data_IF_942657709011
#
_entry.id   IF_942657709011
#
_cell.length_a   1.000
_cell.length_b   1.000
_cell.length_c   1.000
_cell.angle_alpha   90.00
_cell.angle_beta   90.00
_cell.angle_gamma   90.00
#
_symmetry.space_group_name_H-M   'P 1'
#
loop_
_entity.id
_entity.type
_entity.pdbx_description
1 polymer ?
#
# COMPACT_ATOMS: atom_id res chain seq x y z
N UNK A 1 -20.13 8.47 1.18
CA UNK A 1 -19.09 8.36 0.60
C UNK A 1 -18.33 8.27 -0.77
N UNK A 2 -17.53 8.74 -0.77
CA UNK A 2 -16.63 9.37 -2.17
C UNK A 2 -16.06 7.54 -2.51
N UNK A 3 -16.69 7.51 -3.90
CA UNK A 3 -16.64 6.11 -5.08
C UNK A 3 -15.20 5.89 -4.98
N UNK A 4 -14.16 6.87 -5.49
CA UNK A 4 -13.07 7.09 -5.48
C UNK A 4 -12.31 5.96 -4.25
N UNK A 5 -12.80 6.63 -3.07
CA UNK A 5 -12.20 6.12 -1.28
C UNK A 5 -12.73 4.34 -1.62
N UNK A 6 -13.74 3.98 -2.20
CA UNK A 6 -13.68 2.33 -1.45
C UNK A 6 -13.02 1.44 -2.71
N UNK A 7 -12.26 2.10 -3.24
CA UNK A 7 -11.71 1.59 -4.31
C UNK A 7 -9.91 1.24 -3.86
N UNK A 8 -9.28 2.15 -2.91
CA UNK A 8 -7.89 1.75 -2.42
C UNK A 8 -7.98 0.85 -2.14
N UNK A 9 -6.96 0.16 -2.57
CA UNK A 9 -6.61 -1.47 -2.48
C UNK A 9 -4.64 -1.58 -1.79
N UNK A 10 -4.64 -2.45 -0.90
CA UNK A 10 -2.83 -3.34 -0.61
C UNK A 10 -3.27 -3.84 -1.32
N UNK A 11 -1.33 -4.42 -1.76
CA UNK A 11 -0.69 -5.35 -2.07
C UNK A 11 -1.29 -6.71 -1.07
N UNK A 12 -1.58 -7.74 -1.53
CA UNK A 12 -1.48 -9.23 -0.61
C UNK A 12 -0.50 -9.86 -0.14
N UNK A 13 0.82 -8.82 -0.53
CA UNK A 13 2.01 -8.66 0.46
C UNK A 13 1.85 -8.66 1.98
N UNK A 14 1.82 -7.06 1.99
CA UNK A 14 1.15 -6.87 3.58
C UNK A 14 -0.13 -7.62 4.52
N UNK A 15 -0.84 -8.41 3.91
CA UNK A 15 -1.88 -9.02 4.78
C UNK A 15 -0.64 -10.65 4.92
N UNK A 16 0.18 -10.73 3.80
CA UNK A 16 1.14 -11.80 4.56
C UNK A 16 1.90 -11.72 5.20
N UNK A 17 2.51 -10.42 5.49
CA UNK A 17 3.53 -10.28 6.60
C UNK A 17 2.61 -9.88 7.88
N UNK A 18 1.70 -9.35 7.63
CA UNK A 18 0.79 -9.18 9.12
C UNK A 18 0.47 -10.69 9.63
N UNK A 19 0.05 -11.28 8.57
CA UNK A 19 -0.08 -12.92 8.67
C UNK A 19 0.80 -13.69 9.66
N UNK A 20 2.40 -13.27 9.24
CA UNK A 20 3.58 -13.67 9.44
C UNK A 20 3.65 -13.58 10.97
N UNK A 21 3.23 -12.11 11.08
CA UNK A 21 3.64 -11.63 12.29
C UNK A 21 2.74 -12.22 13.36
N UNK A 22 1.33 -12.60 13.16
CA UNK A 22 0.32 -12.76 13.92
C UNK A 22 1.17 -14.47 14.42
N UNK A 23 1.26 -15.16 13.14
CA UNK A 23 2.04 -16.54 14.14
C UNK A 23 3.29 -16.39 14.92
N UNK A 24 3.97 -15.54 14.18
CA UNK A 24 4.76 -15.21 14.96
C UNK A 24 4.40 -15.01 16.65
N UNK A 25 3.70 -14.28 17.06
CA UNK A 25 3.09 -13.93 18.25
C UNK A 25 2.06 -15.30 18.90
N UNK A 26 2.30 -16.26 18.09
CA UNK A 26 1.00 -17.28 18.66
C UNK A 26 0.02 -16.95 18.38
N UNK A 27 -1.02 -16.21 17.67
CA UNK A 27 -2.09 -15.80 17.12
C UNK A 27 -2.24 -16.93 16.32
N UNK A 28 -3.47 -17.30 16.34
CA UNK A 28 -4.19 -17.44 15.40
C UNK A 28 -4.23 -16.81 14.06
N UNK A 29 -3.97 -16.58 13.01
CA UNK A 29 -3.71 -15.94 11.95
C UNK A 29 -4.90 -16.33 10.66
N UNK A 30 -4.87 -17.63 10.65
CA UNK A 30 -6.59 -18.00 9.74
C UNK A 30 -7.72 -17.42 10.49
N UNK A 31 -7.78 -17.58 11.52
CA UNK A 31 -8.76 -17.28 12.52
C UNK A 31 -9.22 -15.74 12.45
N UNK A 32 -8.27 -14.95 12.45
CA UNK A 32 -8.13 -13.39 12.02
C UNK A 32 -8.42 -13.17 11.07
N UNK A 33 -8.15 -14.01 9.86
CA UNK A 33 -8.23 -13.38 8.29
C UNK A 33 -9.83 -13.87 8.39
N UNK A 34 -10.47 -15.10 9.03
CA UNK A 34 -11.88 -15.57 8.98
C UNK A 34 -12.80 -14.75 9.45
N UNK A 35 -12.43 -13.90 10.47
CA UNK A 35 -13.13 -12.81 11.15
C UNK A 35 -12.96 -11.42 10.49
N UNK A 36 -11.94 -11.57 9.59
CA UNK A 36 -11.88 -9.88 9.32
C UNK A 36 -12.51 -10.01 7.41
N UNK A 37 -13.31 -11.41 7.79
CA UNK A 37 -13.76 -11.32 6.00
C UNK A 37 -12.89 -11.78 5.22
N UNK A 38 -11.75 -12.28 5.62
CA UNK A 38 -11.29 -12.54 4.10
C UNK A 38 -10.38 -14.31 4.40
N UNK A 39 -10.61 -15.09 3.08
CA UNK A 39 -10.66 -16.52 2.90
C UNK A 39 -9.15 -16.35 3.24
N UNK A 40 -8.67 -17.42 4.08
CA UNK A 40 -7.41 -17.61 4.15
C UNK A 40 -6.65 -18.60 2.90
N UNK A 41 -7.75 -19.25 2.39
CA UNK A 41 -7.15 -20.28 1.32
C UNK A 41 -6.73 -19.02 -0.16
N UNK A 42 -7.31 -17.79 -0.05
CA UNK A 42 -6.61 -17.07 -0.74
C UNK A 42 -5.22 -15.81 -0.83
N UNK A 43 -4.55 -16.68 0.44
CA UNK A 43 -3.57 -15.58 1.16
C UNK A 43 -2.63 -15.45 0.17
N UNK A 44 -2.21 -17.12 -0.53
CA UNK A 44 -1.24 -17.17 -1.27
C UNK A 44 -1.48 -16.92 -3.01
N UNK A 45 -2.58 -16.35 -2.99
CA UNK A 45 -3.26 -16.18 -4.63
C UNK A 45 -2.06 -15.23 -5.19
N UNK A 46 -1.70 -15.29 -6.90
CA UNK A 46 -0.71 -14.44 -7.69
C UNK A 46 -1.71 -12.99 -7.47
N UNK A 47 -0.27 -11.69 -7.67
CA UNK A 47 -1.16 -10.71 -7.56
C UNK A 47 -2.43 -10.46 -7.24
N UNK A 48 -2.30 -10.90 -5.40
CA UNK A 48 -3.70 -10.50 -4.72
C UNK A 48 -3.20 -9.35 -4.58
N UNK A 49 -4.58 -8.34 -4.25
CA UNK A 49 -5.05 -7.12 -3.62
C UNK A 49 -6.03 -7.19 -2.81
N UNK A 50 -6.03 -6.32 -1.55
CA UNK A 50 -6.81 -6.25 -0.63
C UNK A 50 -7.52 -4.58 -0.94
N UNK A 51 -8.90 -4.72 -0.02
CA UNK A 51 -9.64 -3.37 -0.12
C UNK A 51 -8.68 -3.06 1.05
N UNK A 52 -8.48 -1.35 0.97
CA UNK A 52 -8.27 -0.82 1.90
C UNK A 52 -8.87 -0.41 3.11
N UNK A 53 -10.26 -0.27 2.76
CA UNK A 53 -11.20 -0.50 3.42
C UNK A 53 -11.52 -1.29 4.43
N UNK A 54 -10.79 -3.44 4.50
CA UNK A 54 -10.87 -3.95 5.29
C UNK A 54 -9.84 -3.81 6.02
N UNK A 55 -9.03 -2.70 6.48
CA UNK A 55 -8.39 -2.68 7.38
C UNK A 55 -8.63 -2.35 8.55
N UNK A 56 -10.01 -1.63 9.03
CA UNK A 56 -10.30 -1.89 10.64
C UNK A 56 -10.74 -3.24 10.98
N UNK A 57 -11.45 -3.80 10.25
CA UNK A 57 -12.15 -5.53 10.21
C UNK A 57 -10.83 -6.35 10.23
N UNK A 58 -9.59 -6.13 9.77
CA UNK A 58 -8.49 -6.93 10.16
C UNK A 58 -7.94 -6.28 12.07
N UNK A 59 -7.60 -5.22 11.64
CA UNK A 59 -7.20 -4.95 12.99
C UNK A 59 -8.04 -5.10 14.61
N UNK A 60 -9.47 -4.98 14.04
CA UNK A 60 -10.50 -5.09 15.37
C UNK A 60 -10.49 -6.41 15.45
N UNK A 61 -10.06 -7.54 14.95
CA UNK A 61 -10.32 -9.24 14.75
C UNK A 61 -8.94 -9.85 14.98
N UNK A 62 -7.90 -8.67 15.01
CA UNK A 62 -6.59 -9.05 15.34
C UNK A 62 -6.87 -8.28 17.15
N UNK A 63 -7.41 -7.45 17.22
CA UNK A 63 -7.31 -7.16 19.06
C UNK A 63 -8.29 -8.14 19.66
N UNK A 64 -9.20 -8.31 18.62
CA UNK A 64 -10.55 -9.00 20.11
C UNK A 64 -10.04 -10.65 19.80
N UNK A 65 -8.79 -11.57 19.25
CA UNK A 65 -8.68 -12.40 19.45
C UNK A 65 -6.92 -12.54 20.32
N UNK A 66 -6.64 -11.87 20.68
CA UNK A 66 -4.73 -11.56 20.81
C UNK A 66 -5.60 -10.80 22.41
N UNK A 67 -6.48 -10.50 22.37
CA UNK A 67 -6.58 -9.25 23.57
C UNK A 67 -5.94 -8.29 23.78
N UNK A 68 -4.82 -7.77 22.96
CA UNK A 68 -3.49 -7.05 22.76
C UNK A 68 -4.26 -5.68 22.20
N UNK A 69 -4.49 -4.61 23.25
CA UNK A 69 -5.10 -3.32 22.65
C UNK A 69 -4.05 -2.65 21.82
N UNK A 70 -2.92 -2.79 21.85
CA UNK A 70 -1.62 -2.33 21.00
C UNK A 70 -0.89 -3.51 19.86
N UNK A 71 -1.38 -4.31 19.81
CA UNK A 71 -1.37 -5.21 18.48
C UNK A 71 -0.32 -4.90 17.37
N UNK A 72 -1.02 -3.64 16.85
CA UNK A 72 -0.46 -3.03 15.71
C UNK A 72 1.26 -2.77 15.86
N UNK A 73 1.37 -2.41 16.96
CA UNK A 73 2.77 -2.24 17.20
C UNK A 73 4.00 -3.17 17.73
N UNK A 74 2.85 -4.29 18.80
CA UNK A 74 3.86 -5.83 19.09
C UNK A 74 3.75 -6.67 17.96
N UNK A 75 2.88 -6.69 16.62
CA UNK A 75 2.42 -7.41 15.57
C UNK A 75 3.88 -6.79 14.63
N UNK A 76 3.89 -5.44 14.52
CA UNK A 76 5.04 -4.80 13.94
C UNK A 76 6.25 -5.00 14.42
N UNK A 77 6.55 -5.41 15.73
CA UNK A 77 7.84 -5.92 16.61
C UNK A 77 7.98 -7.51 15.61
N UNK A 78 7.06 -7.96 15.39
CA UNK A 78 7.52 -9.18 15.15
C UNK A 78 7.31 -9.87 13.24
N UNK A 79 7.04 -8.74 12.51
CA UNK A 79 6.63 -9.10 11.09
C UNK A 79 8.33 -8.96 10.70
N UNK A 80 8.30 -9.70 9.38
CA UNK A 80 9.74 -10.01 8.49
C UNK A 80 10.14 -8.50 8.04
N UNK A 81 11.08 -7.92 7.52
CA UNK A 81 11.45 -7.08 6.73
C UNK A 81 10.26 -7.44 5.26
N UNK A 82 10.26 -6.28 4.90
CA UNK A 82 9.56 -7.06 3.44
C UNK A 82 10.39 -6.88 1.85
N UNK A 83 10.01 -8.72 2.26
CA UNK A 83 11.54 -9.21 1.54
C UNK A 83 10.53 -10.01 0.76
N UNK A 84 11.42 -10.19 -0.90
CA UNK A 84 10.74 -10.65 -1.93
C UNK A 84 9.89 -9.53 -2.90
N UNK A 85 9.54 -8.44 -2.61
CA UNK A 85 9.00 -7.58 -3.28
C UNK A 85 9.79 -7.02 -4.08
N UNK A 86 9.16 -6.45 -5.20
CA UNK A 86 9.56 -5.33 -6.23
C UNK A 86 10.14 -4.16 -5.69
N UNK A 87 9.95 -3.62 -4.80
CA UNK A 87 10.19 -2.35 -4.09
C UNK A 87 11.62 -2.78 -3.13
N UNK A 88 11.96 -4.02 -2.39
CA UNK A 88 13.08 -4.19 -2.25
C UNK A 88 14.15 -4.06 -2.83
N UNK A 89 13.72 -4.94 -4.20
CA UNK A 89 14.91 -4.85 -5.05
C UNK A 89 15.72 -4.03 -6.04
N UNK A 90 14.17 -3.21 -6.42
CA UNK A 90 14.69 -1.74 -6.76
C UNK A 90 15.92 -0.42 -4.90
N UNK A 91 15.21 -1.13 -4.18
CA UNK A 91 16.29 -0.55 -3.19
C UNK A 91 17.62 -1.46 -3.30
N UNK A 92 17.70 -2.57 -3.00
CA UNK A 92 19.27 -3.16 -3.39
C UNK A 92 19.78 -2.61 -3.81
N UNK A 93 19.45 -2.75 -5.73
CA UNK A 93 20.04 -2.53 -6.86
C UNK A 93 20.29 -0.97 -7.12
N UNK A 94 20.02 -0.17 -6.17
CA UNK A 94 20.05 1.34 -6.61
C UNK A 94 21.68 1.49 -5.60
N UNK A 95 22.46 2.95 -6.26
CA UNK A 95 23.90 2.61 -5.90
C UNK A 95 23.76 3.45 -3.81
N UNK A 96 23.36 4.11 -3.33
CA UNK A 96 22.97 4.80 -1.90
C UNK A 96 21.46 4.69 -1.43
N UNK A 97 21.19 4.16 -0.44
CA UNK A 97 19.75 4.45 0.38
C UNK A 97 19.36 5.52 -0.34
N UNK A 98 19.66 6.82 -0.65
CA UNK A 98 19.09 7.84 -0.71
C UNK A 98 18.41 7.63 -2.28
N UNK A 99 18.91 7.39 -3.20
CA UNK A 99 18.39 6.48 -4.76
C UNK A 99 17.53 5.36 -4.71
N UNK A 100 17.83 4.64 -3.46
CA UNK A 100 16.83 3.50 -3.23
C UNK A 100 15.89 4.01 -2.81
N UNK A 101 15.63 5.38 -1.89
CA UNK A 101 14.13 5.70 -0.81
C UNK A 101 13.42 6.36 -1.75
N UNK A 102 14.23 7.49 -3.17
CA UNK A 102 13.68 8.14 -4.04
C UNK A 102 12.52 7.22 -4.61
N UNK A 103 13.69 6.21 -5.13
CA UNK A 103 13.08 5.05 -6.41
C UNK A 103 11.50 4.50 -5.38
N UNK A 104 11.96 3.90 -4.40
CA UNK A 104 10.55 3.57 -3.39
C UNK A 104 9.61 4.01 -3.70
N UNK A 105 9.74 5.58 -3.05
CA UNK A 105 8.85 6.32 -3.14
C UNK A 105 7.58 6.81 -4.41
N UNK A 106 8.39 6.54 -5.71
CA UNK A 106 8.04 7.15 -6.72
C UNK A 106 7.18 5.56 -6.77
N UNK A 107 7.05 3.90 -7.28
CA UNK A 107 6.71 3.04 -6.61
C UNK A 107 5.80 2.38 -5.62
N UNK A 108 5.70 3.26 -4.90
CA UNK A 108 4.70 2.83 -3.24
C UNK A 108 3.41 2.92 -3.81
N UNK A 109 2.57 2.85 -4.99
CA UNK A 109 1.34 2.22 -5.25
C UNK A 109 1.45 1.12 -5.30
N UNK A 110 2.68 0.35 -5.80
CA UNK A 110 3.08 -1.52 -5.97
C UNK A 110 2.42 -1.54 -4.81
N UNK A 111 2.78 -1.61 -3.15
CA UNK A 111 2.36 -1.24 -2.08
C UNK A 111 1.24 -1.34 -1.47
N UNK A 112 0.56 0.02 -1.96
CA UNK A 112 -1.00 0.58 -1.50
C UNK A 112 -0.93 1.61 -2.11
N UNK A 113 -2.12 1.86 -2.44
CA UNK A 113 -2.72 3.01 -3.15
C UNK A 113 -2.82 3.85 -2.66
N UNK A 114 -3.71 3.56 -1.03
CA UNK A 114 -3.87 4.43 -0.04
C UNK A 114 -2.70 5.54 0.46
N UNK A 115 -1.69 4.61 0.28
CA UNK A 115 -0.13 5.26 1.07
C UNK A 115 0.34 6.54 0.57
N UNK A 116 0.55 7.74 1.15
CA UNK A 116 1.28 8.66 0.19
C UNK A 116 2.71 9.41 1.03
N UNK A 117 3.56 8.44 0.63
CA UNK A 117 5.09 9.19 1.59
C UNK A 117 5.83 10.17 0.41
N UNK A 118 6.16 11.11 0.93
CA UNK A 118 7.43 12.06 0.65
C UNK A 118 8.54 12.02 1.82
N UNK A 119 9.68 12.41 0.45
CA UNK A 119 10.48 12.55 1.44
C UNK A 119 11.30 14.25 1.47
N UNK A 120 12.03 14.38 2.40
CA UNK A 120 12.81 15.55 2.73
C UNK A 120 14.29 15.65 3.50
N UNK A 121 15.18 15.86 2.76
CA UNK A 121 16.87 15.48 2.71
C UNK A 121 17.18 16.91 3.59
N UNK A 122 16.20 18.03 3.83
CA UNK A 122 16.57 19.31 4.67
C UNK A 122 16.10 19.88 5.65
N UNK A 123 15.77 20.57 7.06
CA UNK A 123 17.27 20.53 7.43
C UNK A 123 17.84 19.28 7.80
N UNK A 124 16.64 17.92 8.31
CA UNK A 124 16.98 17.01 8.95
C UNK A 124 15.94 15.90 7.96
N UNK A 125 16.76 14.96 7.76
CA UNK A 125 16.14 13.80 6.80
C UNK A 125 14.75 13.28 7.38
N UNK A 126 13.75 13.43 6.82
CA UNK A 126 12.37 13.30 7.27
C UNK A 126 11.68 12.13 5.83
N UNK A 127 11.30 11.48 6.11
CA UNK A 127 10.20 10.66 5.40
C UNK A 127 8.79 10.45 6.23
N UNK A 128 7.92 11.98 5.36
CA UNK A 128 6.57 12.09 5.71
C UNK A 128 5.20 11.42 4.86
N UNK A 129 4.64 10.62 5.86
CA UNK A 129 3.54 9.68 4.99
C UNK A 129 1.98 9.63 5.22
N UNK A 130 1.33 9.78 5.06
CA UNK A 130 -0.17 9.40 5.06
C UNK A 130 -1.14 8.50 4.21
N UNK A 131 -2.29 8.48 4.52
CA UNK A 131 -2.88 7.39 4.08
C UNK A 131 -4.17 8.50 3.72
N UNK A 132 -4.62 8.13 2.43
CA UNK A 132 -6.03 8.82 1.76
C UNK A 132 -7.23 9.29 2.59
N UNK A 133 -7.45 8.10 3.34
CA UNK A 133 -8.95 8.04 4.16
C UNK A 133 -8.74 7.63 5.41
N UNK A 134 -9.04 8.31 6.18
CA UNK A 134 -8.66 8.59 7.70
C UNK A 134 -9.62 7.65 8.18
N UNK A 135 -10.66 7.64 7.29
CA UNK A 135 -11.97 6.39 7.75
C UNK A 135 -11.10 4.89 7.96
N UNK A 136 -10.46 4.32 7.71
CA UNK A 136 -9.93 2.83 7.31
C UNK A 136 -8.49 3.08 7.69
N UNK A 137 -8.20 4.36 8.32
CA UNK A 137 -6.28 4.28 8.22
C UNK A 137 -6.20 4.18 10.28
N UNK A 138 -6.37 2.46 10.85
CA UNK A 138 -6.15 2.65 11.97
C UNK A 138 -4.81 2.89 12.39
N UNK A 139 -4.56 3.28 13.95
CA UNK A 139 -3.14 3.53 14.55
C UNK A 139 -2.25 2.57 14.73
N UNK A 140 -3.04 1.13 14.61
CA UNK A 140 -2.47 -0.43 14.85
C UNK A 140 -1.51 -0.47 12.98
N UNK A 141 -2.02 0.18 12.40
CA UNK A 141 -1.53 0.24 11.08
C UNK A 141 -0.77 0.98 10.42
N UNK A 142 -0.73 2.03 11.33
CA UNK A 142 0.49 2.70 11.16
C UNK A 142 1.48 2.31 11.58
N UNK A 143 1.41 1.88 12.77
CA UNK A 143 2.74 1.88 14.21
C UNK A 143 3.39 0.37 13.58
N UNK A 144 2.62 -0.77 12.67
CA UNK A 144 2.89 -1.75 12.06
C UNK A 144 3.56 -1.52 10.73
N UNK A 145 3.06 -0.89 9.80
CA UNK A 145 3.82 -0.49 8.34
C UNK A 145 5.06 0.54 9.08
N UNK A 146 4.88 1.62 9.87
CA UNK A 146 6.63 2.41 10.45
C UNK A 146 7.27 1.45 10.88
N UNK A 147 7.17 0.11 11.49
CA UNK A 147 8.25 -0.95 12.00
C UNK A 147 8.75 -1.26 11.20
N UNK A 148 8.00 -2.00 10.15
CA UNK A 148 8.38 -2.44 8.62
C UNK A 148 8.92 -1.82 7.65
N UNK A 149 9.05 -0.65 7.13
CA UNK A 149 9.69 0.11 6.87
C UNK A 149 11.30 0.19 7.75
N UNK A 150 11.30 0.63 8.89
CA UNK A 150 12.29 0.68 9.85
C UNK A 150 13.11 -0.77 9.60
N UNK A 151 12.34 -1.92 9.49
CA UNK A 151 12.86 -3.16 9.67
C UNK A 151 13.66 -3.45 8.32
N UNK A 152 13.12 -2.92 7.00
CA UNK A 152 13.13 -2.71 5.47
C UNK A 152 14.34 -1.82 5.56
N UNK A 153 14.67 -0.70 5.70
CA UNK A 153 15.53 -0.03 5.77
C UNK A 153 17.43 -0.53 6.19
N UNK A 154 16.63 -1.52 7.92
CA UNK A 154 17.90 -1.89 8.19
C UNK A 154 18.61 -2.73 7.52
N UNK A 155 17.57 -4.03 7.06
CA UNK A 155 17.69 -5.22 5.84
C UNK A 155 18.30 -4.77 4.50
N UNK A 156 18.13 -3.34 4.12
CA UNK A 156 18.89 -2.88 3.02
C UNK A 156 20.19 -2.28 3.53
N UNK A 157 20.63 -1.84 4.85
CA UNK A 157 21.30 -1.28 4.93
C UNK A 157 22.54 -2.09 5.66
N UNK A 158 22.33 -3.40 6.01
CA UNK A 158 23.24 -4.21 6.87
C UNK A 158 22.92 -4.24 8.38
N UNK A 159 21.68 -3.85 8.69
CA UNK A 159 21.34 -3.13 10.24
C UNK A 159 22.12 -2.12 10.27
N UNK A 160 22.35 -1.04 9.77
CA UNK A 160 23.20 0.55 10.02
C UNK A 160 22.11 1.30 10.22
N UNK A 161 20.87 1.48 9.65
CA UNK A 161 19.92 2.26 9.47
C UNK A 161 19.06 2.21 11.02
N UNK A 162 19.23 3.59 11.84
CA UNK A 162 18.73 3.48 12.90
C UNK A 162 17.83 5.12 12.80
N UNK A 163 16.47 4.84 13.51
CA UNK A 163 15.20 5.97 13.55
C UNK A 163 16.06 7.14 14.59
N UNK A 164 16.19 8.21 14.28
CA UNK A 164 16.37 9.27 15.05
C UNK A 164 15.07 9.68 15.59
N UNK A 165 13.95 9.64 15.58
CA UNK A 165 12.29 9.73 15.95
C UNK A 165 11.47 9.13 14.74
N UNK A 166 10.29 9.26 15.64
CA UNK A 166 8.99 8.79 15.01
C UNK A 166 7.88 9.20 15.88
N UNK A 167 7.40 9.58 14.80
CA UNK A 167 5.78 11.11 15.06
C UNK A 167 4.61 10.17 14.38
N UNK A 168 3.46 9.83 15.33
CA UNK A 168 2.44 9.65 14.81
C UNK A 168 1.18 10.52 14.70
N UNK A 169 0.28 10.28 13.63
CA UNK A 169 -0.79 11.36 13.66
C UNK A 169 -2.34 10.77 14.93
N UNK A 170 -2.23 9.74 15.73
CA UNK A 170 -3.15 9.23 16.41
C UNK A 170 -2.19 9.76 18.10
N UNK A 171 -2.97 9.11 18.96
CA UNK A 171 -3.01 9.24 20.21
C UNK A 171 -2.06 7.79 20.48
N UNK A 172 -1.54 8.06 21.82
CA UNK A 172 -0.67 6.60 21.94
C UNK A 172 -1.82 5.99 22.49
N UNK A 173 -1.71 4.12 22.25
CA UNK A 173 -2.92 3.27 22.75
C UNK A 173 -2.13 2.49 24.27
N UNK A 174 -0.57 3.41 24.34
CA UNK A 174 -0.47 2.34 25.66
C UNK A 174 0.44 3.51 26.02
N UNK A 175 1.27 3.10 27.15
CA UNK A 175 2.65 4.11 27.70
C UNK A 175 3.33 4.26 26.41
N UNK A 176 4.25 5.46 26.36
CA UNK A 176 4.93 5.97 25.72
C UNK A 176 6.18 5.28 25.77
N UNK A 177 6.57 4.45 26.53
CA UNK A 177 7.66 4.04 27.07
C UNK A 177 7.88 2.46 26.45
N UNK A 178 6.62 2.12 26.04
CA UNK A 178 6.77 1.05 25.25
C UNK A 178 6.87 1.30 23.72
N UNK A 179 6.18 2.12 23.19
CA UNK A 179 6.83 2.41 22.02
C UNK A 179 8.24 3.19 21.68
N UNK A 180 8.66 3.92 22.67
CA UNK A 180 10.32 3.93 22.55
C UNK A 180 10.99 2.67 22.88
N UNK A 181 10.52 1.39 23.46
CA UNK A 181 11.10 0.64 23.64
C UNK A 181 11.13 0.02 22.11
N UNK A 182 10.17 -0.71 21.75
CA UNK A 182 10.13 -1.02 20.31
C UNK A 182 10.64 -0.47 19.21
N UNK A 183 10.34 1.06 19.11
CA UNK A 183 11.13 2.02 18.35
C UNK A 183 12.39 2.42 18.32
N UNK A 184 13.25 2.07 18.99
CA UNK A 184 14.62 2.29 19.78
C UNK A 184 15.01 4.15 19.35
N UNK A 185 13.86 4.66 19.55
CA UNK A 185 14.26 6.19 19.61
C UNK A 185 12.78 6.75 20.10
N UNK A 186 12.85 8.05 20.90
CA UNK A 186 12.13 9.09 21.02
C UNK A 186 10.43 9.09 20.46
N UNK A 187 9.52 8.64 20.14
CA UNK A 187 7.85 8.81 19.78
C UNK A 187 7.23 9.62 20.35
N UNK A 188 6.68 10.64 19.12
CA UNK A 188 6.16 11.62 19.56
C UNK A 188 4.31 11.14 18.65
N UNK A 189 3.40 12.32 19.48
CA UNK A 189 1.90 11.71 18.96
C UNK A 189 1.00 13.05 18.82
N UNK A 190 -0.01 12.60 17.71
CA UNK A 190 -0.78 13.81 17.42
C UNK A 190 -0.78 14.99 16.69
N UNK A 191 0.04 14.30 15.37
CA UNK A 191 0.79 15.31 14.72
C UNK A 191 -0.25 15.21 13.23
N UNK A 192 -0.21 15.81 12.09
CA UNK A 192 -0.94 15.65 10.91
C UNK A 192 -0.80 14.58 10.08
N UNK A 193 0.65 14.08 10.14
CA UNK A 193 0.78 12.94 9.16
C UNK A 193 2.15 12.01 10.29
N UNK A 194 2.12 11.05 9.68
CA UNK A 194 3.43 10.05 10.66
C UNK A 194 4.61 10.55 9.78
N UNK A 195 6.16 10.50 10.58
CA UNK A 195 6.87 11.01 10.50
C UNK A 195 8.29 10.45 10.75
N UNK A 196 9.22 9.85 10.22
CA UNK A 196 10.26 8.86 10.55
C UNK A 196 11.46 9.93 9.90
N UNK A 197 12.17 10.42 11.41
CA UNK A 197 13.57 10.89 11.09
C UNK A 197 14.74 9.83 11.26
N UNK A 198 15.61 10.39 10.48
CA UNK A 198 16.96 9.91 10.79
C UNK A 198 18.52 10.42 10.34
N UNK A 199 19.30 10.05 10.43
CA UNK A 199 20.48 10.10 10.00
C UNK A 199 20.75 10.97 8.59
N UNK A 200 21.26 11.79 8.37
CA UNK A 200 21.92 12.48 7.21
C UNK A 200 22.54 11.26 6.12
N UNK A 201 23.40 10.86 7.18
CA UNK A 201 24.82 9.87 6.71
C UNK A 201 24.23 9.04 5.97
N UNK A 202 23.24 8.35 6.18
CA UNK A 202 22.63 6.53 5.70
C UNK A 202 22.28 7.67 4.18
N UNK A 203 22.25 8.63 3.92
CA UNK A 203 21.73 8.87 2.24
C UNK A 203 22.74 8.53 1.48
N UNK A 204 24.01 8.77 1.87
CA UNK A 204 25.17 8.02 0.95
C UNK A 204 25.85 6.95 1.06
N UNK A 205 25.17 6.21 2.57
CA UNK A 205 25.43 4.49 2.38
C UNK A 205 25.35 3.71 1.14
N UNK A 206 25.98 3.23 0.68
CA UNK A 206 26.60 2.20 -0.61
C UNK A 206 25.92 1.28 -0.47
N UNK A 207 24.50 0.91 -1.31
CA UNK A 207 24.25 -0.48 -1.13
C UNK A 207 25.54 -1.47 -1.84
N UNK A 208 26.05 -2.40 -1.02
CA UNK A 208 27.05 -3.89 -1.35
C UNK A 208 26.57 -4.40 -3.09
N UNK A 209 25.11 -4.52 -3.00
CA UNK A 209 24.47 -5.31 -4.26
C UNK A 209 23.71 -4.31 -5.21
N UNK A 210 24.77 -3.25 -5.38
CA UNK A 210 24.14 -1.86 -6.55
C UNK A 210 24.58 -2.56 -7.57
N UNK A 211 23.80 -2.92 -8.68
CA UNK A 211 24.15 -3.52 -10.06
C UNK A 211 23.11 -2.79 -10.80
N UNK A 212 23.60 -1.87 -12.05
CA UNK A 212 22.73 -1.40 -13.26
C UNK A 212 22.18 -1.89 -13.95
N UNK A 213 22.30 -3.61 -13.98
CA UNK A 213 21.48 -4.25 -14.92
C UNK A 213 20.65 -4.79 -14.39
N UNK A 214 20.61 -5.11 -12.98
CA UNK A 214 19.31 -5.67 -12.29
C UNK A 214 18.48 -4.37 -12.16
N UNK A 215 19.00 -3.18 -12.02
CA UNK A 215 18.29 -1.93 -11.54
C UNK A 215 17.23 -1.60 -13.06
N UNK A 216 17.75 -2.05 -14.10
CA UNK A 216 17.01 -2.00 -14.97
C UNK A 216 15.82 -2.84 -15.39
N UNK A 217 16.40 -3.92 -15.21
CA UNK A 217 15.19 -5.20 -15.12
C UNK A 217 14.07 -4.67 -13.92
N UNK A 218 14.66 -4.90 -13.01
CA UNK A 218 13.38 -4.20 -11.77
C UNK A 218 12.54 -2.94 -11.86
N UNK A 219 12.95 -1.60 -12.92
CA UNK A 219 12.32 -0.84 -13.33
C UNK A 219 11.58 -1.23 -14.22
N UNK A 220 11.73 -1.98 -14.95
CA UNK A 220 10.82 -2.51 -16.19
C UNK A 220 9.86 -3.00 -15.34
N UNK A 221 10.28 -4.13 -14.41
CA UNK A 221 8.89 -4.82 -14.09
C UNK A 221 8.11 -3.79 -13.26
N UNK A 222 8.84 -3.10 -12.55
CA UNK A 222 8.04 -1.93 -11.25
C UNK A 222 7.14 -1.15 -12.53
N UNK A 223 7.65 -0.91 -14.03
CA UNK A 223 6.74 0.04 -14.73
C UNK A 223 5.65 -0.85 -15.39
N UNK A 224 5.66 -2.01 -16.00
CA UNK A 224 4.49 -2.95 -16.15
C UNK A 224 3.74 -3.50 -15.13
N UNK A 225 4.08 -3.76 -14.24
CA UNK A 225 3.13 -3.75 -12.78
C UNK A 225 2.22 -2.36 -12.68
N UNK A 226 2.96 -1.23 -12.67
CA UNK A 226 1.91 0.00 -12.15
C UNK A 226 1.12 0.06 -13.63
N UNK A 227 1.50 -0.17 -14.76
CA UNK A 227 0.59 -0.11 -16.01
C UNK A 227 -0.66 -1.08 -15.43
N UNK A 228 0.06 -2.56 -15.18
CA UNK A 228 -1.41 -3.16 -14.80
C UNK A 228 -2.32 -2.74 -13.87
N UNK A 229 -1.74 -2.06 -12.81
CA UNK A 229 -2.74 -0.71 -11.95
C UNK A 229 -3.96 -0.42 -12.66
N UNK A 230 -2.90 0.71 -13.35
CA UNK A 230 -3.63 1.69 -13.92
C UNK A 230 -4.53 1.20 -15.40
N UNK A 231 -4.57 0.11 -15.85
CA UNK A 231 -5.38 -0.64 -16.68
C UNK A 231 -6.38 -1.28 -15.74
N UNK A 232 -6.46 -1.49 -14.69
CA UNK A 232 -7.63 -2.28 -13.85
C UNK A 232 -8.12 -1.16 -13.06
N UNK A 233 -7.72 0.06 -13.03
CA UNK A 233 -8.42 1.98 -12.39
C UNK A 233 -9.17 2.03 -13.51
N UNK A 234 -9.02 2.02 -15.04
CA UNK A 234 -9.39 2.29 -16.02
C UNK A 234 -10.65 1.34 -16.14
N UNK A 235 -10.43 0.56 -16.06
CA UNK A 235 -11.98 -0.68 -16.41
C UNK A 235 -12.46 -0.79 -15.29
N UNK A 236 -11.66 -0.34 -13.91
CA UNK A 236 -13.00 0.05 -12.82
C UNK A 236 -13.69 1.08 -13.00
N UNK A 237 -13.18 2.15 -13.74
CA UNK A 237 -13.79 3.32 -13.92
C UNK A 237 -15.08 3.25 -15.26
N UNK A 238 -14.76 2.14 -15.97
CA UNK A 238 -15.85 2.24 -16.91
C UNK A 238 -17.32 1.40 -16.23
N UNK A 239 -16.99 0.52 -15.99
CA UNK A 239 -17.51 -0.34 -15.08
C UNK A 239 -18.62 0.46 -14.00
N UNK A 240 -17.79 1.66 -13.69
CA UNK A 240 -18.83 2.65 -12.78
C UNK A 240 -19.72 3.48 -13.42
N UNK A 241 -19.23 4.19 -14.78
CA UNK A 241 -19.47 4.67 -15.19
C UNK A 241 -21.00 3.95 -16.32
N UNK A 242 -20.84 2.93 -16.61
CA UNK A 242 -21.68 1.99 -17.04
C UNK A 242 -22.68 1.61 -16.25
N UNK A 243 -22.66 0.92 -14.78
CA UNK A 243 -23.69 1.25 -13.71
C UNK A 243 -24.30 2.30 -13.82
N UNK A 244 -23.47 3.24 -13.64
CA UNK A 244 -24.87 4.45 -13.24
C UNK A 244 -25.54 4.80 -14.69
N UNK A 245 -25.05 4.81 -15.76
CA UNK A 245 -26.21 4.70 -17.05
C UNK A 245 -26.75 3.69 -17.16
N UNK A 246 -27.00 2.40 -16.48
CA UNK A 246 -27.74 1.24 -16.27
C UNK A 246 -29.40 1.95 -15.77
N UNK A 247 -28.68 2.70 -14.74
CA UNK A 247 -30.16 3.45 -14.03
C UNK A 247 -30.93 4.53 -14.68
N UNK A 248 -30.17 4.92 -15.85
CA UNK A 248 -31.00 5.72 -16.82
C UNK A 248 -31.52 5.43 -18.41
N UNK A 249 -30.83 4.43 -18.51
CA UNK A 249 -31.62 3.23 -19.47
C UNK A 249 -30.78 3.43 -20.69
N UNK A 250 -29.14 4.43 -20.53
CA UNK A 250 -29.08 4.96 -22.04
C UNK A 250 -27.72 4.37 -22.06
N UNK A 251 -27.00 3.07 -21.81
CA UNK A 251 -25.82 3.08 -21.83
C UNK A 251 -25.39 2.72 -23.56
N UNK A 252 -24.51 3.47 -23.78
CA UNK A 252 -23.42 3.36 -24.90
C UNK A 252 -22.60 3.76 -24.93
N UNK A 253 -21.48 3.47 -26.07
CA UNK A 253 -19.95 3.88 -25.66
C UNK A 253 -19.84 5.39 -25.68
N UNK A 254 -20.53 6.43 -26.25
CA UNK A 254 -20.56 7.38 -26.98
C UNK A 254 -20.79 8.10 -25.42
N UNK A 255 -21.78 7.51 -24.53
CA UNK A 255 -22.16 8.29 -22.73
C UNK A 255 -21.08 7.44 -21.89
N UNK A 256 -20.78 6.36 -21.98
CA UNK A 256 -19.71 6.37 -20.75
C UNK A 256 -18.56 7.30 -21.56
N UNK A 257 -17.68 7.11 -22.73
CA UNK A 257 -16.60 8.27 -23.05
C UNK A 257 -17.35 9.83 -22.29
N UNK A 258 -18.24 10.16 -22.71
CA UNK A 258 -18.80 11.54 -22.37
C UNK A 258 -18.70 12.23 -21.23
N UNK A 259 -19.10 10.56 -19.93
CA UNK A 259 -19.30 10.90 -18.42
C UNK A 259 -17.88 10.82 -18.05
N UNK A 260 -17.18 9.70 -18.80
CA UNK A 260 -15.38 9.81 -18.25
C UNK A 260 -14.56 10.98 -18.97
N UNK A 261 -15.13 11.82 -20.03
CA UNK A 261 -14.66 13.21 -20.22
C UNK A 261 -14.98 14.39 -18.84
N UNK A 262 -16.45 13.96 -18.56
CA UNK A 262 -16.46 14.81 -17.14
C UNK A 262 -15.90 14.35 -15.84
N UNK A 263 -15.58 13.32 -15.74
CA UNK A 263 -14.73 12.85 -14.68
C UNK A 263 -13.18 13.13 -14.93
N UNK A 264 -12.66 13.54 -15.89
CA UNK A 264 -11.09 13.49 -16.50
C UNK A 264 -10.35 12.22 -16.64
N UNK A 265 -11.05 11.30 -17.01
CA UNK A 265 -10.91 10.63 -17.69
C UNK A 265 -11.00 9.57 -19.25
N UNK A 266 -12.15 10.58 -19.71
CA UNK A 266 -12.64 10.61 -21.10
C UNK A 266 -11.86 10.13 -22.36
N UNK A 267 -10.43 11.03 -21.97
CA UNK A 267 -9.55 11.13 -22.79
C UNK A 267 -8.66 9.92 -22.63
N UNK A 268 -8.70 9.35 -21.43
CA UNK A 268 -8.03 7.99 -21.26
C UNK A 268 -8.51 6.73 -21.70
N UNK A 269 -9.99 6.87 -21.92
CA UNK A 269 -11.13 5.84 -22.18
C UNK A 269 -10.43 5.86 -24.14
N UNK A 270 -10.60 7.18 -24.51
CA UNK A 270 -10.54 7.07 -26.05
C UNK A 270 -9.24 6.91 -26.68
N UNK A 271 -8.18 6.87 -25.35
CA UNK A 271 -6.62 6.66 -25.88
C UNK A 271 -6.23 5.44 -25.92
N UNK A 272 -7.64 4.21 -24.84
CA UNK A 272 -7.15 2.87 -24.98
C UNK A 272 -6.80 2.06 -25.95
N UNK A 273 -5.66 1.71 -26.41
CA UNK A 273 -5.53 0.62 -27.58
C UNK A 273 -6.57 -0.44 -27.67
N UNK A 274 -6.42 -0.72 -28.84
CA UNK A 274 -7.42 -1.44 -29.57
C UNK A 274 -8.07 -3.27 -29.18
N UNK A 275 -7.19 -3.26 -28.09
CA UNK A 275 -7.23 -4.07 -27.08
C UNK A 275 -8.41 -3.83 -25.79
N UNK A 276 -7.98 -3.27 -25.46
CA UNK A 276 -9.15 -2.37 -24.06
C UNK A 276 -10.15 -1.58 -24.89
N UNK A 277 -10.36 -1.62 -25.84
CA UNK A 277 -11.53 -0.95 -26.44
C UNK A 277 -12.44 -2.06 -26.75
N UNK A 278 -11.82 -3.48 -27.74
CA UNK A 278 -13.00 -4.33 -27.89
C UNK A 278 -13.41 -5.04 -26.51
N UNK A 279 -12.29 -4.62 -25.12
CA UNK A 279 -12.58 -5.58 -24.30
C UNK A 279 -13.89 -4.42 -23.39
N UNK A 280 -13.72 -3.51 -23.75
CA UNK A 280 -15.14 -2.15 -23.08
C UNK A 280 -15.91 -2.88 -24.38
N UNK A 281 -16.02 -3.08 -25.50
CA UNK A 281 -17.16 -3.48 -26.46
C UNK A 281 -17.68 -5.04 -26.49
N UNK A 282 -16.56 -5.72 -25.28
CA UNK A 282 -17.12 -7.21 -25.20
C UNK A 282 -18.43 -6.94 -23.77
N UNK A 283 -18.09 -5.99 -22.95
CA UNK A 283 -18.50 -5.95 -22.05
C UNK A 283 -19.86 -4.98 -22.16
N UNK A 284 -19.76 -4.17 -22.96
CA UNK A 284 -21.10 -3.46 -23.33
C UNK A 284 -22.02 -4.31 -23.97
N UNK A 285 -21.42 -4.92 -25.06
CA UNK A 285 -22.42 -6.18 -25.79
C UNK A 285 -22.44 -7.35 -24.91
N UNK A 286 -22.41 -7.43 -23.57
CA UNK A 286 -22.92 -8.88 -22.95
C UNK A 286 -24.58 -8.09 -21.89
N UNK A 287 -23.82 -6.92 -21.82
CA UNK A 287 -24.87 -6.41 -20.93
C UNK A 287 -26.17 -5.53 -21.53
N UNK A 288 -26.14 -5.27 -22.77
CA UNK A 288 -26.75 -5.05 -23.15
C UNK A 288 -27.82 -6.65 -24.00
N UNK A 289 -26.83 -7.40 -23.81
CA UNK A 289 -27.87 -8.65 -24.41
C UNK A 289 -28.45 -9.71 -23.05
N UNK A 290 -28.73 -8.89 -22.30
CA UNK A 290 -29.56 -9.65 -20.75
C UNK A 290 -30.73 -8.64 -21.10
N UNK A 291 -30.86 -7.79 -21.76
CA UNK A 291 -32.18 -7.44 -21.64
C UNK A 291 -33.04 -7.83 -22.89
N UNK A 292 -32.77 -8.24 -23.72
CA UNK A 292 -33.61 -8.96 -24.57
C UNK A 292 -33.73 -10.66 -24.28
#
# INVERSE_FOLDING_TARGET
MDYAMRRLTDSGALVRIAYQGLIALGIDGDEVLRQSGFDPSKLYQANLRTPFAAQPMFWDAAVSISGDPCIGLHLGEKIPAYKGQILEYLFLSSQTFGDGLNRVLKYQRLISDALHGSFTASPKPCLTSYFSSHEYATSHLAEAMVLGLIKSFQSVTDGQFRPEKVIFNHSPNTDISEYERVFQCPVEFNARAFQLYFSKSILSHKSLYAEPQLLDLNMQAANQHIAILEQQDLINEVRHHMASLLETGDVSLENVTSAGNAAGTGARIALCNTNARAGIEEIVGKITKVET
#
